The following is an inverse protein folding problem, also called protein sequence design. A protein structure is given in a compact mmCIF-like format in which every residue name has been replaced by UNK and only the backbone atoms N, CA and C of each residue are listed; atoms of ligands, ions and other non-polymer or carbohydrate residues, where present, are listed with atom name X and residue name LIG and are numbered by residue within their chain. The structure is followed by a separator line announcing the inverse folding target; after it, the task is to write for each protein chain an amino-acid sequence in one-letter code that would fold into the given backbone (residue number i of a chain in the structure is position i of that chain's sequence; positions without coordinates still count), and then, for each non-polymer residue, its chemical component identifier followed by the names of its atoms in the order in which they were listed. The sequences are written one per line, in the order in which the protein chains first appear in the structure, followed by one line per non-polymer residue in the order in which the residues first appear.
data_IF_118565662697
#
_entry.id   IF_118565662697
#
_cell.length_a   1.000
_cell.length_b   1.000
_cell.length_c   1.000
_cell.angle_alpha   90.00
_cell.angle_beta   90.00
_cell.angle_gamma   90.00
#
_symmetry.space_group_name_H-M   'P 1'
#
loop_
_entity.id
_entity.type
_entity.pdbx_description
1 polymer ?
#
# COMPACT_ATOMS: atom_id res chain seq x y z
N UNK A 1 -1.78 -17.22 3.63
CA UNK A 1 -0.05 -16.51 4.01
C UNK A 1 0.12 -16.61 2.31
N UNK A 2 -1.20 -16.30 1.51
CA UNK A 2 -0.81 -17.38 0.07
C UNK A 2 -1.07 -16.75 -1.13
N UNK A 3 -1.55 -15.62 -1.43
CA UNK A 3 -1.68 -15.01 -2.62
C UNK A 3 -0.86 -14.05 -3.19
N UNK A 4 -0.44 -13.15 -1.99
CA UNK A 4 0.45 -12.01 -2.32
C UNK A 4 1.51 -12.03 -3.01
N UNK A 5 2.32 -13.58 -2.45
CA UNK A 5 3.40 -14.02 -2.33
C UNK A 5 3.84 -14.63 -4.14
N UNK A 6 2.29 -15.01 -4.49
CA UNK A 6 2.55 -15.92 -5.60
C UNK A 6 2.39 -15.00 -6.59
N UNK A 7 1.89 -13.71 -6.49
CA UNK A 7 1.12 -12.41 -7.09
C UNK A 7 3.16 -11.47 -7.75
N UNK A 8 3.40 -11.30 -6.34
CA UNK A 8 4.79 -10.92 -6.74
C UNK A 8 6.28 -11.87 -7.36
N UNK A 9 5.74 -13.02 -7.66
CA UNK A 9 6.67 -14.00 -7.89
C UNK A 9 6.26 -14.10 -9.54
N UNK A 10 4.93 -13.80 -9.93
CA UNK A 10 4.48 -13.56 -11.00
C UNK A 10 5.20 -13.08 -12.19
N UNK A 11 4.85 -12.85 -13.45
CA UNK A 11 5.13 -12.11 -14.40
C UNK A 11 4.22 -11.03 -14.31
N UNK A 12 3.21 -11.24 -13.92
CA UNK A 12 2.29 -9.99 -13.58
C UNK A 12 2.92 -8.93 -12.29
N UNK A 13 3.25 -9.73 -11.09
CA UNK A 13 3.52 -9.18 -10.27
C UNK A 13 4.95 -7.96 -10.50
N UNK A 14 5.84 -8.69 -11.83
CA UNK A 14 7.26 -7.85 -12.02
C UNK A 14 6.77 -7.08 -13.02
N UNK A 15 5.73 -6.45 -13.73
CA UNK A 15 5.25 -5.56 -14.28
C UNK A 15 4.51 -4.88 -13.38
N UNK A 16 3.99 -4.99 -12.40
CA UNK A 16 3.33 -3.95 -11.63
C UNK A 16 4.08 -2.83 -11.46
N UNK A 17 3.39 -2.08 -11.64
CA UNK A 17 3.83 -0.57 -11.74
C UNK A 17 2.79 0.33 -11.24
N UNK A 18 1.29 -0.20 -10.86
CA UNK A 18 0.36 0.35 -9.74
C UNK A 18 -0.21 -1.16 -8.81
N UNK A 19 -0.16 -0.81 -7.64
CA UNK A 19 -0.68 -1.92 -6.78
C UNK A 19 -2.04 -1.15 -6.12
N UNK A 20 -3.13 -1.90 -5.91
CA UNK A 20 -4.13 -1.50 -5.63
C UNK A 20 -4.32 -2.91 -4.33
N UNK A 21 -4.32 -2.49 -3.15
CA UNK A 21 -4.63 -3.73 -2.26
C UNK A 21 -4.91 -3.19 -0.66
N UNK A 22 -6.43 -3.62 -0.22
CA UNK A 22 -6.92 -3.79 0.39
C UNK A 22 -6.55 -4.57 1.99
N UNK A 23 -5.43 -3.88 2.65
CA UNK A 23 -4.96 -4.68 3.98
C UNK A 23 -5.88 -4.45 5.38
N UNK A 24 -5.84 -5.95 6.12
CA UNK A 24 -6.41 -5.72 7.07
C UNK A 24 -5.74 -5.52 8.18
N UNK A 25 -3.81 -4.95 8.39
CA UNK A 25 -3.12 -4.91 9.19
C UNK A 25 -2.11 -4.18 8.44
N UNK A 26 -1.92 -3.29 9.06
CA UNK A 26 -0.79 -2.17 8.48
C UNK A 26 0.78 -3.30 8.79
N UNK A 27 0.81 -4.01 9.68
CA UNK A 27 2.12 -4.82 10.02
C UNK A 27 3.08 -5.43 8.66
N UNK A 28 2.20 -5.66 7.71
CA UNK A 28 2.78 -6.55 6.43
C UNK A 28 3.12 -5.65 5.09
N UNK A 29 2.55 -4.50 4.82
CA UNK A 29 2.07 -3.58 3.72
C UNK A 29 3.65 -3.69 3.09
N UNK A 30 4.49 -2.66 4.00
CA UNK A 30 6.08 -2.35 3.75
C UNK A 30 6.89 -3.43 2.74
N UNK A 31 6.71 -4.52 3.93
CA UNK A 31 7.62 -5.86 3.64
C UNK A 31 7.22 -5.87 1.99
N UNK A 32 5.43 -6.15 1.37
CA UNK A 32 5.00 -6.66 0.42
C UNK A 32 5.31 -5.47 -0.82
N UNK A 33 5.38 -3.95 -0.52
CA UNK A 33 5.29 -3.71 -1.45
C UNK A 33 7.26 -3.40 -1.91
N UNK A 34 7.73 -3.57 -1.11
CA UNK A 34 9.47 -3.72 -0.99
C UNK A 34 9.69 -4.85 -2.02
N UNK A 35 8.71 -5.99 -2.06
CA UNK A 35 9.37 -7.09 -2.70
C UNK A 35 8.76 -6.95 -4.41
N UNK A 36 7.97 -5.72 -4.56
CA UNK A 36 7.29 -5.53 -5.92
C UNK A 36 8.18 -4.05 -6.87
N UNK A 37 9.68 -4.99 -7.76
CA UNK A 37 10.43 -4.11 -8.41
C UNK A 37 9.83 -3.38 -8.94
N UNK A 38 9.34 -3.07 -10.18
CA UNK A 38 8.95 -1.96 -10.68
C UNK A 38 7.58 -1.12 -10.46
N UNK A 39 7.15 -1.32 -8.91
CA UNK A 39 5.88 -0.64 -8.33
C UNK A 39 6.32 0.85 -8.39
N UNK A 40 5.65 1.58 -9.07
CA UNK A 40 5.90 3.15 -9.02
C UNK A 40 4.37 3.57 -8.38
N UNK A 41 3.40 3.38 -8.01
CA UNK A 41 2.36 3.91 -7.39
C UNK A 41 1.95 2.79 -6.74
N UNK A 42 1.26 2.74 -5.70
CA UNK A 42 0.42 2.17 -4.41
C UNK A 42 -0.66 3.00 -3.98
N UNK A 43 -2.00 2.38 -3.75
CA UNK A 43 -2.97 2.39 -3.87
C UNK A 43 -3.70 1.64 -2.28
N UNK A 44 -3.21 2.43 -1.28
CA UNK A 44 -4.30 1.13 0.17
C UNK A 44 -5.31 1.57 0.58
N UNK A 45 -6.04 0.99 0.76
CA UNK A 45 -7.18 0.81 1.86
C UNK A 45 -6.77 -0.12 3.37
N UNK A 46 -7.11 0.50 3.96
CA UNK A 46 -7.10 -0.54 5.52
C UNK A 46 -8.08 -0.87 6.29
N UNK A 47 -8.71 -2.21 6.75
CA UNK A 47 -9.53 -1.97 7.21
C UNK A 47 -9.78 -1.83 8.71
N UNK A 48 -8.42 -1.76 9.52
CA UNK A 48 -8.34 -1.54 11.12
C UNK A 48 -7.83 -0.41 11.25
N UNK A 49 -8.05 1.06 10.47
CA UNK A 49 -7.79 2.28 10.01
C UNK A 49 -9.39 2.70 10.69
N UNK A 50 -9.41 2.75 12.01
CA UNK A 50 -10.80 3.68 12.52
C UNK A 50 -10.95 5.34 11.33
N UNK A 51 -10.62 5.36 10.38
CA UNK A 51 -11.25 6.00 9.79
C UNK A 51 -12.62 5.87 9.66
N UNK A 52 -13.60 6.48 10.76
CA UNK A 52 -14.85 6.16 10.53
C UNK A 52 -15.30 7.96 10.86
N UNK A 53 -14.55 8.69 10.41
CA UNK A 53 -15.00 9.99 10.36
C UNK A 53 -14.80 10.37 8.45
N UNK A 54 -15.95 10.55 8.29
CA UNK A 54 -16.01 10.93 6.62
C UNK A 54 -16.41 12.67 6.57
N UNK A 55 -15.53 13.27 7.94
CA UNK A 55 -15.80 14.96 8.08
C UNK A 55 -14.52 15.72 8.38
N UNK A 56 -13.31 14.96 7.68
CA UNK A 56 -12.07 15.45 8.21
C UNK A 56 -11.14 15.54 6.84
N UNK A 57 -11.19 15.73 6.17
CA UNK A 57 -9.30 15.65 5.06
C UNK A 57 -7.84 15.93 6.22
N UNK A 58 -8.05 14.98 7.08
CA UNK A 58 -6.58 14.96 7.75
C UNK A 58 -5.83 14.92 6.95
N UNK A 59 -4.66 15.99 7.04
CA UNK A 59 -3.64 16.00 6.30
C UNK A 59 -2.92 14.88 6.54
N UNK A 60 -2.89 13.97 7.89
CA UNK A 60 -2.32 13.10 8.13
C UNK A 60 -2.52 11.84 8.63
N UNK A 61 -2.68 11.27 7.05
CA UNK A 61 -3.28 10.03 6.69
C UNK A 61 -1.90 8.86 7.87
N UNK A 62 -2.52 8.29 8.70
CA UNK A 62 -1.34 7.83 9.52
C UNK A 62 -0.80 6.42 8.47
N UNK A 63 -1.47 5.83 7.78
CA UNK A 63 -0.94 4.93 6.89
C UNK A 63 -0.01 5.57 5.57
N UNK A 64 -0.62 6.66 5.22
CA UNK A 64 -0.21 7.24 3.91
C UNK A 64 1.39 7.68 4.81
N UNK A 65 1.25 8.30 5.59
CA UNK A 65 2.59 8.94 6.30
C UNK A 65 3.45 7.34 6.70
N UNK A 66 2.93 6.34 7.05
CA UNK A 66 3.86 5.19 7.69
C UNK A 66 4.38 4.82 6.38
N UNK A 67 3.84 4.43 4.96
CA UNK A 67 3.92 3.96 3.89
C UNK A 67 5.22 5.17 3.40
N UNK A 68 4.85 6.51 3.18
CA UNK A 68 6.12 7.53 2.66
C UNK A 68 7.16 7.94 3.45
N UNK A 69 7.13 7.46 4.99
CA UNK A 69 8.66 7.50 5.65
C UNK A 69 9.16 5.85 5.67
N UNK A 70 8.82 4.80 5.47
CA UNK A 70 8.87 3.29 5.06
C UNK A 70 9.14 3.09 3.82
N UNK A 71 8.93 3.95 2.24
CA UNK A 71 9.38 3.48 1.55
C UNK A 71 10.09 4.53 0.50
N UNK A 72 10.86 3.95 -0.28
CA UNK A 72 11.67 5.47 -1.27
C UNK A 72 10.73 6.44 -1.52
N UNK A 73 11.18 7.68 -2.10
CA UNK A 73 10.29 9.15 -2.23
C UNK A 73 9.74 8.72 -3.84
N UNK A 74 10.78 7.72 -4.50
CA UNK A 74 10.27 6.91 -5.34
C UNK A 74 8.65 6.63 -6.04
N UNK A 75 7.94 6.13 -4.91
CA UNK A 75 6.69 5.52 -4.83
C UNK A 75 5.66 6.96 -4.72
N UNK A 76 4.46 6.46 -5.69
CA UNK A 76 3.37 7.79 -5.50
C UNK A 76 2.19 6.99 -4.32
N UNK A 77 1.91 7.44 -3.28
CA UNK A 77 1.30 6.77 -2.59
C UNK A 77 -0.07 7.85 -2.31
N UNK A 78 -1.09 6.98 -2.71
CA UNK A 78 -2.48 7.45 -2.42
C UNK A 78 -3.13 6.39 -1.62
N UNK A 79 -4.46 7.28 -1.07
CA UNK A 79 -5.78 6.41 -0.36
C UNK A 79 -6.76 6.49 -1.53
N UNK A 80 -7.12 4.82 -1.68
CA UNK A 80 -8.47 4.85 -2.44
C UNK A 80 -9.89 5.13 -1.50
N UNK A 81 -10.54 5.57 -2.05
CA UNK A 81 -11.46 6.60 -1.27
C UNK A 81 -12.74 6.28 -1.38
#
# INVERSE_FOLDING_TARGET
MTKCAILINSSLGRQCGVLSVGIENRRNIIDFINKIFNLRSVICQCKDDQHNDWSSPSTNDELVECLKNNLPARYLISRDI
#
